data_IF_462312850508
#
_entry.id   IF_462312850508
#
_cell.length_a   1.000
_cell.length_b   1.000
_cell.length_c   1.000
_cell.angle_alpha   90.00
_cell.angle_beta   90.00
_cell.angle_gamma   90.00
#
_symmetry.space_group_name_H-M   'P 1'
#
loop_
_entity.id
_entity.type
_entity.pdbx_description
1 polymer ?
#
# COMPACT_ATOMS: atom_id res chain seq x y z
N UNK A 1 -17.63 30.78 11.63
CA UNK A 1 -16.63 31.04 10.49
C UNK A 1 -15.76 30.86 11.63
N UNK A 2 -15.19 31.81 12.27
CA UNK A 2 -13.57 31.42 12.77
C UNK A 2 -12.90 30.04 12.88
N UNK A 3 -14.46 29.69 14.52
CA UNK A 3 -14.24 28.06 14.79
C UNK A 3 -14.10 27.01 13.70
N UNK A 4 -14.57 27.30 12.71
CA UNK A 4 -14.50 26.43 11.26
C UNK A 4 -13.28 26.74 10.59
N UNK A 5 -12.58 27.65 10.46
CA UNK A 5 -11.33 27.95 9.47
C UNK A 5 -10.23 27.24 11.18
N UNK A 6 -10.00 27.25 12.63
CA UNK A 6 -9.56 27.09 13.43
C UNK A 6 -9.49 25.42 13.19
N UNK A 7 -10.39 24.52 13.40
CA UNK A 7 -10.50 23.28 13.16
C UNK A 7 -9.97 22.83 11.70
N UNK A 8 -10.50 23.38 10.85
CA UNK A 8 -10.07 23.23 9.47
C UNK A 8 -7.97 23.22 9.48
N UNK A 9 -7.18 24.27 9.95
CA UNK A 9 -5.94 24.63 10.25
C UNK A 9 -5.59 23.25 11.09
N UNK A 10 -6.42 22.77 11.97
CA UNK A 10 -5.67 21.83 12.75
C UNK A 10 -5.79 20.62 12.01
N UNK A 11 -6.66 20.14 11.11
CA UNK A 11 -6.89 18.89 10.54
C UNK A 11 -5.53 19.10 9.64
N UNK A 12 -5.00 20.40 8.94
CA UNK A 12 -4.24 20.51 7.87
C UNK A 12 -2.90 20.24 8.98
N UNK A 13 -2.54 20.69 10.07
CA UNK A 13 -1.62 20.52 10.33
C UNK A 13 -1.43 19.48 10.91
N UNK A 14 -2.06 18.26 11.14
CA UNK A 14 -2.11 16.91 11.85
C UNK A 14 -2.03 15.70 10.48
N UNK A 15 -2.63 16.93 9.36
CA UNK A 15 -1.90 15.46 8.29
C UNK A 15 -0.30 15.67 7.51
N UNK A 16 -0.04 16.88 7.67
CA UNK A 16 1.07 17.17 7.70
C UNK A 16 1.94 16.47 8.72
N UNK A 17 2.32 16.49 9.79
CA UNK A 17 2.69 15.79 10.87
C UNK A 17 2.55 14.11 10.45
N UNK A 18 1.23 13.48 10.03
CA UNK A 18 1.51 12.06 9.61
C UNK A 18 1.95 11.87 8.82
N UNK A 19 2.23 12.49 7.84
CA UNK A 19 2.79 12.35 6.54
C UNK A 19 4.46 12.62 6.28
N UNK A 20 4.78 13.60 7.52
CA UNK A 20 6.14 13.43 7.88
C UNK A 20 6.69 11.89 8.47
N UNK A 21 6.03 11.72 9.23
CA UNK A 21 5.74 10.35 10.03
C UNK A 21 6.20 9.19 9.25
N UNK A 22 5.19 8.77 8.34
CA UNK A 22 4.87 8.17 7.78
C UNK A 22 6.37 8.33 6.47
N UNK A 23 6.96 9.47 5.64
CA UNK A 23 8.25 9.48 5.47
C UNK A 23 9.22 8.86 5.89
N UNK A 24 9.18 9.53 7.33
CA UNK A 24 10.29 9.28 8.30
C UNK A 24 10.82 7.83 8.13
N UNK A 25 9.35 7.10 8.61
CA UNK A 25 9.37 5.63 8.95
C UNK A 25 9.69 4.89 7.39
N UNK A 26 8.92 5.27 6.35
CA UNK A 26 9.65 4.69 4.75
C UNK A 26 10.97 4.71 4.65
N UNK A 27 11.80 5.80 5.60
CA UNK A 27 13.21 5.70 5.26
C UNK A 27 14.49 5.13 5.85
N UNK A 28 13.57 4.64 7.23
CA UNK A 28 14.03 3.73 7.87
C UNK A 28 13.88 2.11 7.72
N UNK A 29 13.47 1.88 6.77
CA UNK A 29 12.79 0.56 5.53
C UNK A 29 13.64 -0.11 5.52
N UNK A 30 14.15 -1.41 5.96
CA UNK A 30 15.46 -2.10 5.45
C UNK A 30 15.31 -2.66 3.76
N UNK A 31 15.74 -1.88 3.17
CA UNK A 31 15.77 -2.45 1.71
C UNK A 31 16.10 -3.52 1.23
N UNK A 32 15.64 -4.29 0.36
CA UNK A 32 15.38 -5.53 -0.21
C UNK A 32 15.68 -6.59 0.65
N UNK A 33 15.66 -6.52 2.14
CA UNK A 33 15.33 -7.88 3.27
C UNK A 33 14.32 -8.40 3.16
N UNK A 34 13.99 -9.73 3.26
CA UNK A 34 12.92 -10.45 3.80
C UNK A 34 12.82 -10.35 5.35
N UNK A 35 11.53 -10.13 5.61
CA UNK A 35 11.38 -9.92 6.95
C UNK A 35 9.88 -10.62 6.93
N UNK A 36 9.80 -11.50 8.37
CA UNK A 36 8.58 -11.74 8.63
C UNK A 36 7.66 -10.95 9.53
N UNK A 37 6.35 -10.65 9.52
CA UNK A 37 5.99 -9.46 10.14
C UNK A 37 4.31 -10.26 10.65
N UNK A 38 4.29 -9.70 11.94
CA UNK A 38 2.70 -10.39 13.17
C UNK A 38 2.14 -9.29 12.13
N UNK A 39 1.03 -9.36 12.04
CA UNK A 39 0.17 -7.94 11.06
C UNK A 39 -1.51 -7.78 11.76
N UNK A 40 -1.90 -6.78 12.73
CA UNK A 40 -2.71 -7.02 12.88
C UNK A 40 -3.88 -6.73 11.82
N UNK A 41 -4.88 -7.33 12.57
CA UNK A 41 -6.01 -6.46 11.45
C UNK A 41 -5.95 -4.78 10.63
N UNK A 42 -6.05 -4.93 9.38
CA UNK A 42 -6.25 -3.33 9.20
C UNK A 42 -7.45 -3.09 8.23
N UNK A 43 -8.37 -2.61 8.73
CA UNK A 43 -9.48 -2.02 8.21
C UNK A 43 -9.54 -1.28 6.80
N UNK A 44 -10.40 -1.00 5.81
CA UNK A 44 -9.38 -0.21 4.39
C UNK A 44 -11.03 -0.24 3.70
N UNK A 45 -10.61 0.72 2.80
CA UNK A 45 -11.76 1.10 1.64
C UNK A 45 -11.39 0.37 0.62
N UNK A 46 -11.88 -0.49 -0.90
CA UNK A 46 -11.47 -0.87 -1.51
C UNK A 46 -12.05 -1.17 -2.95
N UNK A 47 -11.66 -1.05 -3.93
CA UNK A 47 -12.28 -0.85 -5.23
C UNK A 47 -11.97 -1.95 -6.05
N UNK A 48 -12.62 -3.59 -6.06
CA UNK A 48 -11.55 -4.56 -6.93
C UNK A 48 -12.44 -4.26 -8.33
N UNK A 49 -11.37 -3.87 -8.83
CA UNK A 49 -11.71 -3.64 -10.40
C UNK A 49 -9.77 -3.69 -10.65
N UNK A 50 -9.56 -4.53 -11.80
CA UNK A 50 -8.09 -4.59 -12.74
C UNK A 50 -8.06 -3.18 -13.13
N UNK A 51 -6.57 -2.72 -12.91
CA UNK A 51 -5.69 -1.96 -13.54
C UNK A 51 -4.38 -2.35 -14.14
N UNK A 52 -3.79 -1.67 -14.94
CA UNK A 52 -2.26 -1.56 -15.44
C UNK A 52 -1.27 -0.95 -15.04
N UNK A 53 -2.06 0.40 -15.19
CA UNK A 53 -1.17 1.95 -15.64
C UNK A 53 -1.53 2.35 -13.96
N UNK A 54 -0.92 3.49 -13.93
CA UNK A 54 -0.86 4.33 -12.75
C UNK A 54 -2.05 5.34 -13.11
N UNK A 55 -2.47 6.03 -13.81
CA UNK A 55 -3.32 6.70 -14.77
C UNK A 55 -4.77 6.11 -14.16
N UNK A 56 -4.71 4.79 -14.37
CA UNK A 56 -6.04 4.06 -14.16
C UNK A 56 -6.02 3.87 -12.58
N UNK A 57 -4.96 3.25 -11.97
CA UNK A 57 -5.45 3.67 -10.65
C UNK A 57 -5.45 4.75 -9.61
N UNK A 58 -4.64 5.99 -10.33
CA UNK A 58 -5.45 7.48 -9.98
C UNK A 58 -6.80 7.39 -10.39
N UNK A 59 -7.31 7.49 -11.20
CA UNK A 59 -8.93 7.37 -11.70
C UNK A 59 -9.97 6.26 -10.13
N UNK A 60 -9.15 5.27 -9.85
CA UNK A 60 -10.04 4.52 -8.39
C UNK A 60 -9.27 4.74 -7.82
N UNK A 61 -8.49 5.10 -7.54
CA UNK A 61 -8.21 6.20 -5.89
C UNK A 61 -9.16 7.52 -5.73
N UNK A 62 -9.09 7.87 -7.06
CA UNK A 62 -10.56 9.42 -7.15
C UNK A 62 -11.16 9.22 -6.44
N UNK A 63 -12.17 7.87 -6.99
CA UNK A 63 -13.53 7.40 -6.89
C UNK A 63 -13.33 7.17 -5.18
N UNK A 64 -12.36 6.11 -4.64
CA UNK A 64 -12.22 5.90 -3.44
C UNK A 64 -12.65 6.94 -2.38
N UNK A 65 -11.53 8.00 -2.67
CA UNK A 65 -11.59 9.52 -1.64
C UNK A 65 -12.82 10.27 -2.16
N UNK A 66 -13.74 10.25 -3.26
CA UNK A 66 -15.06 10.79 -3.27
C UNK A 66 -16.47 9.87 -2.60
N UNK A 67 -16.34 8.86 -2.28
CA UNK A 67 -17.45 8.23 -1.53
C UNK A 67 -17.59 8.54 0.13
N UNK A 68 -18.02 9.63 0.12
CA UNK A 68 -18.57 10.62 1.34
C UNK A 68 -18.59 12.01 1.74
N UNK A 69 -19.64 12.52 2.28
CA UNK A 69 -19.76 13.96 2.14
C UNK A 69 -18.58 14.45 3.08
N UNK A 70 -18.31 13.78 4.33
CA UNK A 70 -17.31 13.68 5.43
C UNK A 70 -15.56 13.18 5.02
N UNK A 71 -15.34 12.47 4.48
CA UNK A 71 -14.47 11.99 4.03
C UNK A 71 -12.93 12.87 3.05
N UNK A 72 -13.04 13.42 4.03
CA UNK A 72 -11.21 14.31 3.69
C UNK A 72 -10.23 13.59 3.85
N UNK A 73 -10.26 12.58 2.42
CA UNK A 73 -8.97 11.78 2.16
C UNK A 73 -8.36 12.90 1.72
N UNK A 74 -7.19 13.01 2.17
CA UNK A 74 -5.97 13.52 1.81
C UNK A 74 -4.80 12.57 1.07
N UNK A 75 -4.89 12.90 -0.01
CA UNK A 75 -3.92 11.81 -1.09
C UNK A 75 -2.84 12.20 -0.10
N UNK A 76 -1.75 10.88 0.03
CA UNK A 76 -0.61 10.77 0.61
C UNK A 76 -0.41 10.85 2.41
N UNK A 77 -1.58 10.66 3.17
CA UNK A 77 -1.71 10.86 4.19
C UNK A 77 -2.23 9.46 4.89
N UNK A 78 -3.04 8.51 3.80
CA UNK A 78 -3.20 7.20 4.09
C UNK A 78 -2.48 6.34 3.50
N UNK A 79 -1.97 5.43 3.67
CA UNK A 79 -1.20 4.46 3.13
C UNK A 79 -2.56 3.84 1.97
N UNK A 80 -1.57 3.90 0.76
CA UNK A 80 -2.55 2.87 -0.53
C UNK A 80 -1.89 1.66 -0.83
N UNK A 81 -2.51 1.11 -1.44
CA UNK A 81 -1.92 -0.06 -2.27
C UNK A 81 -2.92 -0.91 -3.39
N UNK A 82 -2.33 -1.77 -3.46
CA UNK A 82 -3.13 -2.68 -4.56
C UNK A 82 -3.08 -4.08 -4.49
N UNK A 83 -4.03 -4.85 -4.62
CA UNK A 83 -3.65 -6.67 -4.77
C UNK A 83 -3.25 -7.34 -6.07
N UNK A 84 -2.72 -7.84 -6.24
CA UNK A 84 -2.06 -8.85 -6.84
C UNK A 84 -2.62 -10.51 -6.68
N UNK A 85 -2.91 -11.17 -7.55
CA UNK A 85 -4.08 -12.63 -7.36
C UNK A 85 -2.34 -13.37 -7.43
N UNK A 86 -2.68 -14.51 -6.61
CA UNK A 86 -1.37 -15.11 -6.17
C UNK A 86 -1.26 -15.66 -8.13
N UNK A 87 -2.19 -16.17 -8.76
CA UNK A 87 -1.59 -16.96 -9.93
C UNK A 87 -0.95 -15.94 -10.92
N UNK A 88 -1.23 -14.33 -10.61
CA UNK A 88 -0.34 -13.52 -11.71
C UNK A 88 0.92 -13.43 -10.96
N UNK A 89 1.07 -12.98 -9.74
CA UNK A 89 2.03 -13.40 -8.80
C UNK A 89 3.53 -14.49 -9.61
N UNK A 90 2.78 -15.63 -9.46
CA UNK A 90 3.03 -16.71 -10.00
C UNK A 90 3.74 -17.33 -10.99
N UNK A 91 3.14 -16.16 -12.12
CA UNK A 91 3.16 -16.28 -13.40
C UNK A 91 3.93 -15.12 -14.15
N UNK A 92 4.07 -14.54 -13.17
CA UNK A 92 5.20 -13.06 -13.39
C UNK A 92 4.66 -12.11 -14.25
N UNK A 93 3.05 -11.68 -13.93
CA UNK A 93 2.10 -10.87 -14.50
C UNK A 93 2.17 -9.51 -12.96
N UNK A 94 3.42 -9.13 -12.82
CA UNK A 94 3.21 -8.72 -11.53
C UNK A 94 2.70 -6.77 -11.67
N UNK A 95 2.38 -6.72 -12.85
CA UNK A 95 2.27 -5.25 -12.87
C UNK A 95 -0.06 -5.02 -13.33
N UNK A 96 -0.15 -6.56 -13.23
CA UNK A 96 -2.02 -6.60 -13.50
C UNK A 96 -1.82 -6.85 -11.66
N UNK A 97 -3.35 -5.57 -11.37
CA UNK A 97 -3.47 -5.72 -10.08
C UNK A 97 -5.23 -5.99 -10.47
N UNK A 98 -5.53 -6.63 -9.04
CA UNK A 98 -7.09 -6.58 -9.05
C UNK A 98 -8.08 -5.78 -8.17
N UNK A 99 -7.20 -5.22 -7.27
CA UNK A 99 -7.89 -3.97 -7.05
C UNK A 99 -7.02 -3.09 -6.26
N UNK A 100 -7.60 -1.78 -6.35
CA UNK A 100 -7.09 -0.97 -4.67
C UNK A 100 -7.57 -0.72 -3.86
N UNK A 101 -6.67 -0.13 -2.64
CA UNK A 101 -7.46 -0.03 -1.56
C UNK A 101 -6.78 1.13 -0.80
N UNK A 102 -7.09 1.71 0.33
CA UNK A 102 -6.85 2.72 0.86
C UNK A 102 -7.06 2.11 2.50
N UNK A 103 -5.94 2.28 3.22
CA UNK A 103 -5.84 2.08 4.34
C UNK A 103 -6.86 3.24 5.59
N UNK A 104 -7.83 2.83 5.78
CA UNK A 104 -8.46 3.59 7.12
C UNK A 104 -9.20 3.19 8.16
N UNK A 105 -9.46 3.97 9.19
CA UNK A 105 -9.91 2.91 11.19
C UNK A 105 -11.58 2.66 10.30
N UNK A 106 -12.42 3.65 9.51
CA UNK A 106 -13.61 3.08 9.25
C UNK A 106 -13.44 2.76 7.75
N UNK A 107 -12.94 1.90 7.45
CA UNK A 107 -12.66 0.86 6.22
C UNK A 107 -14.09 -0.16 6.02
N UNK A 108 -14.72 -0.05 5.07
CA UNK A 108 -15.70 -1.03 5.23
C UNK A 108 -15.39 -3.01 5.15
N UNK A 109 -13.94 -2.68 4.39
CA UNK A 109 -12.88 -4.48 4.25
C UNK A 109 -12.18 -4.43 5.10
N UNK A 110 -11.37 -5.51 5.26
CA UNK A 110 -10.24 -5.80 6.25
C UNK A 110 -9.24 -6.84 5.49
N UNK A 111 -8.26 -5.76 5.43
CA UNK A 111 -7.27 -7.52 5.80
C UNK A 111 -6.84 -7.57 6.49
N UNK A 112 -6.66 -9.00 6.39
CA UNK A 112 -6.44 -9.92 7.70
C UNK A 112 -5.69 -10.00 8.18
N UNK A 113 -5.76 -10.44 9.72
CA UNK A 113 -4.13 -10.55 11.03
C UNK A 113 -3.93 -12.14 9.85
N UNK A 114 -2.51 -11.82 10.84
CA UNK A 114 -1.70 -12.73 10.55
C UNK A 114 -0.22 -12.60 10.38
N UNK A 115 0.68 -13.71 9.75
CA UNK A 115 1.60 -13.57 9.28
C UNK A 115 2.00 -13.43 8.24
N UNK A 116 3.29 -12.37 7.77
CA UNK A 116 3.18 -12.08 6.16
C UNK A 116 5.22 -11.51 5.86
N UNK A 117 5.67 -12.81 5.20
CA UNK A 117 6.47 -12.21 4.59
C UNK A 117 6.64 -10.78 3.52
N UNK A 118 7.57 -10.03 4.10
CA UNK A 118 7.32 -8.21 3.89
C UNK A 118 8.85 -8.46 3.22
N UNK A 119 9.03 -7.53 2.17
CA UNK A 119 10.00 -6.85 1.66
C UNK A 119 9.92 -5.26 1.38
N UNK A 120 10.40 -4.24 1.18
CA UNK A 120 10.68 -3.28 0.85
C UNK A 120 11.72 -2.88 -0.09
N UNK A 121 11.50 -1.88 -1.14
CA UNK A 121 12.75 -1.48 -2.36
C UNK A 121 12.02 -0.13 -2.64
N UNK A 122 13.02 0.59 -3.00
CA UNK A 122 13.11 2.30 -3.72
C UNK A 122 12.89 1.55 -5.30
N UNK A 123 12.65 3.04 -5.55
CA UNK A 123 12.12 3.29 -7.05
C UNK A 123 10.67 2.45 -7.72
N UNK A 124 10.82 2.83 -8.93
CA UNK A 124 8.75 2.25 -9.51
C UNK A 124 8.51 0.95 -8.97
N UNK A 125 7.48 1.16 -9.52
CA UNK A 125 7.05 -0.23 -9.43
C UNK A 125 7.29 -1.34 -10.55
N UNK A 126 7.74 -1.46 -11.04
CA UNK A 126 9.09 -2.26 -12.19
C UNK A 126 9.71 -3.38 -11.58
N UNK A 127 10.41 -2.73 -10.31
CA UNK A 127 10.75 -3.39 -8.74
C UNK A 127 9.91 -4.75 -8.85
N UNK A 128 9.07 -4.65 -8.77
CA UNK A 128 7.98 -5.19 -8.28
C UNK A 128 8.15 -6.70 -8.69
N UNK A 129 8.57 -6.69 -10.03
CA UNK A 129 9.03 -7.71 -10.55
C UNK A 129 10.08 -8.57 -10.64
N UNK A 130 10.87 -7.89 -9.64
CA UNK A 130 12.13 -8.72 -9.29
C UNK A 130 11.89 -9.03 -7.70
N UNK A 131 10.92 -8.33 -6.76
CA UNK A 131 10.90 -8.94 -5.17
C UNK A 131 9.79 -9.56 -5.43
N UNK A 132 8.90 -10.06 -6.41
CA UNK A 132 7.72 -10.74 -6.33
C UNK A 132 8.51 -12.28 -5.96
N UNK A 133 9.10 -12.78 -7.10
CA UNK A 133 9.68 -14.01 -7.04
C UNK A 133 10.58 -13.93 -6.07
N UNK A 134 11.17 -13.36 -5.35
CA UNK A 134 11.92 -13.55 -4.14
C UNK A 134 11.24 -13.92 -2.75
N UNK A 135 10.06 -13.33 -2.91
CA UNK A 135 9.26 -13.53 -2.23
C UNK A 135 8.75 -15.15 -1.81
N UNK A 136 8.12 -15.53 -3.59
CA UNK A 136 7.55 -16.62 -3.36
C UNK A 136 8.81 -17.78 -3.51
N UNK A 137 9.72 -17.29 -3.58
CA UNK A 137 10.97 -18.81 -3.73
C UNK A 137 11.36 -18.86 -2.27
N UNK A 138 11.69 -17.33 -1.30
CA UNK A 138 11.35 -17.62 0.02
C UNK A 138 10.26 -18.25 0.33
N UNK A 139 9.24 -18.20 0.50
CA UNK A 139 7.93 -18.86 0.74
C UNK A 139 8.42 -20.40 0.60
N UNK A 140 8.93 -20.52 -0.60
CA UNK A 140 8.81 -22.53 -0.79
C UNK A 140 10.32 -22.86 -0.35
N UNK A 141 11.16 -21.91 0.22
CA UNK A 141 12.40 -22.56 0.62
C UNK A 141 12.36 -22.44 2.17
N UNK A 142 11.23 -22.21 2.76
CA UNK A 142 10.94 -22.38 4.45
C UNK A 142 9.47 -23.19 4.05
N UNK A 143 9.01 -23.21 3.15
CA UNK A 143 7.62 -24.56 3.26
C UNK A 143 7.07 -23.84 4.35
N UNK A 144 6.74 -22.80 3.81
CA UNK A 144 5.46 -21.64 3.78
C UNK A 144 3.95 -22.08 3.01
N UNK A 145 3.18 -21.97 3.53
CA UNK A 145 1.78 -22.12 2.71
C UNK A 145 1.70 -20.79 2.63
N UNK A 146 1.47 -20.49 1.43
CA UNK A 146 1.03 -19.11 0.73
C UNK A 146 -0.33 -18.78 1.11
N UNK A 147 -0.93 -17.77 1.38
CA UNK A 147 -2.01 -17.50 1.54
C UNK A 147 -2.52 -16.23 1.00
N UNK A 148 -3.80 -16.23 0.06
CA UNK A 148 -4.52 -15.22 -0.59
C UNK A 148 -3.62 -14.13 -1.11
N UNK A 149 -3.85 -13.17 -1.80
CA UNK A 149 -3.19 -12.20 -2.87
C UNK A 149 -1.85 -11.83 -2.00
N UNK A 150 -0.91 -10.96 -2.74
CA UNK A 150 0.18 -10.29 -2.72
C UNK A 150 -0.53 -8.89 -2.41
N UNK A 151 0.17 -8.28 -1.56
CA UNK A 151 0.06 -6.36 -1.38
C UNK A 151 1.02 -5.88 -1.93
N UNK A 152 0.72 -4.78 -2.48
CA UNK A 152 1.89 -3.90 -2.76
C UNK A 152 1.36 -2.53 -2.08
N UNK A 153 2.35 -2.07 -1.24
CA UNK A 153 1.71 -0.61 -0.11
C UNK A 153 2.78 0.36 -0.42
N UNK A 154 2.15 1.45 -0.76
CA UNK A 154 2.80 2.81 -1.55
C UNK A 154 3.49 2.98 0.15
N UNK A 155 4.66 3.83 0.61
CA UNK A 155 4.94 4.56 1.36
C UNK A 155 5.58 5.89 0.76
N UNK A 156 6.17 5.79 -0.09
CA UNK A 156 6.35 7.03 -0.84
C UNK A 156 6.26 6.84 -2.52
N UNK A 157 5.55 7.42 -2.63
CA UNK A 157 4.98 7.48 -3.82
C UNK A 157 5.02 8.35 -5.19
N UNK A 158 4.05 8.59 -5.84
CA UNK A 158 4.45 10.35 -7.19
C UNK A 158 3.86 11.22 -6.57
N UNK A 159 2.84 10.99 -5.90
CA UNK A 159 1.99 11.84 -5.14
C UNK A 159 3.03 12.62 -3.83
N UNK A 160 4.19 11.68 -3.68
CA UNK A 160 4.99 12.37 -2.64
C UNK A 160 5.90 12.80 -2.85
N UNK A 161 6.72 12.63 -3.92
CA UNK A 161 7.89 13.10 -4.71
C UNK A 161 8.03 12.36 -6.06
N UNK A 162 8.85 13.17 -6.56
CA UNK A 162 8.95 13.57 -8.15
C UNK A 162 10.35 12.34 -9.04
N UNK A 163 11.23 11.97 -7.76
CA UNK A 163 12.19 11.24 -7.87
C UNK A 163 12.08 9.91 -7.41
N UNK A 164 12.52 9.22 -8.55
CA UNK A 164 11.78 7.86 -8.49
C UNK A 164 12.48 6.86 -7.20
N UNK A 165 13.95 7.49 -7.50
CA UNK A 165 14.86 6.69 -6.16
C UNK A 165 14.28 7.07 -4.81
N UNK A 166 13.42 7.62 -5.05
CA UNK A 166 12.80 7.94 -2.97
C UNK A 166 11.81 7.42 -3.17
N UNK A 167 11.34 6.82 -3.99
CA UNK A 167 9.83 6.09 -4.26
C UNK A 167 10.23 4.73 -3.11
N UNK A 168 9.22 4.50 -2.13
CA UNK A 168 9.43 3.37 -1.32
C UNK A 168 8.02 2.49 -1.53
N UNK A 169 8.11 1.00 -1.79
CA UNK A 169 7.27 0.15 -2.04
C UNK A 169 7.28 -0.87 -1.05
N UNK A 170 6.19 -1.30 0.22
CA UNK A 170 6.52 -2.62 0.76
C UNK A 170 5.73 -3.54 -0.24
N UNK A 171 6.27 -5.04 -0.35
CA UNK A 171 5.55 -6.03 -0.95
C UNK A 171 4.81 -6.91 0.23
N UNK A 172 3.91 -7.35 0.80
CA UNK A 172 3.37 -8.15 1.48
C UNK A 172 3.00 -9.25 1.14
N UNK A 173 3.07 -10.63 1.52
CA UNK A 173 2.50 -12.29 1.22
C UNK A 173 2.16 -13.16 2.64
N UNK A 174 1.25 -12.90 2.44
CA UNK A 174 0.42 -13.54 4.16
C UNK A 174 0.95 -15.11 3.62
N UNK A 175 1.64 -15.35 4.96
CA UNK A 175 1.46 -17.21 4.95
C UNK A 175 1.54 -17.81 6.07
N UNK A 176 1.40 -19.24 6.76
CA UNK A 176 1.18 -19.52 7.53
C UNK A 176 1.99 -21.14 7.43
#
# INVERSE_FOLDING_TARGET
VIDRHIERLKSLRDNIITRRETISQARGLPLGTITLKEMPPRACHRIMQSYETDEEMDILIKQLVSFGPDRQYIIGNNQMGSFISLSDAMDGRCQQYDAVFILHPDGEHCIGKGTYLSVCYSGNFRQTRTYVPRLLDYAREHSMNIRGPLLELLWIDVHTTKHVEEQVTELQLKVD
#
